data_IF_970573941121
#
_entry.id   IF_970573941121
#
_cell.length_a   1.000
_cell.length_b   1.000
_cell.length_c   1.000
_cell.angle_alpha   90.00
_cell.angle_beta   90.00
_cell.angle_gamma   90.00
#
_symmetry.space_group_name_H-M   'P 1'
#
loop_
_entity.id
_entity.type
_entity.pdbx_description
1 polymer ?
#
# COMPACT_ATOMS: atom_id res chain seq x y z
N UNK A 1 11.69 13.66 8.08
CA UNK A 1 11.18 14.74 7.63
C UNK A 1 10.22 14.13 6.10
N UNK A 2 11.14 13.46 4.99
CA UNK A 2 9.94 13.37 4.26
C UNK A 2 8.55 12.61 3.98
N UNK A 3 8.25 11.35 5.16
CA UNK A 3 7.06 10.86 5.14
C UNK A 3 6.50 11.86 5.56
N UNK A 4 6.45 12.67 6.69
CA UNK A 4 5.34 13.35 7.39
C UNK A 4 5.15 14.61 6.04
N UNK A 5 6.03 14.87 5.45
CA UNK A 5 5.64 15.97 4.06
C UNK A 5 4.74 15.41 2.74
N UNK A 6 5.11 13.73 2.82
CA UNK A 6 4.61 13.18 2.17
C UNK A 6 2.60 12.95 2.74
N UNK A 7 2.68 12.69 3.72
CA UNK A 7 1.15 12.43 4.01
C UNK A 7 0.36 13.59 4.70
N UNK A 8 1.16 14.72 4.78
CA UNK A 8 0.56 15.96 4.40
C UNK A 8 0.15 16.45 3.82
N UNK A 9 0.82 16.00 2.18
CA UNK A 9 0.86 16.45 0.88
C UNK A 9 -0.82 15.76 0.51
N UNK A 10 -0.75 14.25 0.56
CA UNK A 10 -1.83 13.57 0.51
C UNK A 10 -3.25 14.28 1.21
N UNK A 11 -3.27 13.92 2.81
CA UNK A 11 -4.25 14.68 3.04
C UNK A 11 -4.51 16.26 2.53
N UNK A 12 -3.63 16.94 2.48
CA UNK A 12 -3.59 18.54 1.91
C UNK A 12 -4.62 18.32 0.47
N UNK A 13 -4.42 17.21 -0.77
CA UNK A 13 -5.15 17.15 -1.43
C UNK A 13 -6.42 16.82 -1.41
N UNK A 14 -6.50 16.06 -0.54
CA UNK A 14 -7.92 15.23 -0.28
C UNK A 14 -8.97 16.31 0.73
N UNK A 15 -8.03 16.93 1.03
CA UNK A 15 -9.06 18.18 1.83
C UNK A 15 -9.36 19.51 0.55
N UNK A 16 -8.09 19.65 -0.25
CA UNK A 16 -8.21 20.94 -0.87
C UNK A 16 -9.86 20.30 -2.17
N UNK A 17 -9.68 19.31 -2.54
CA UNK A 17 -10.65 18.46 -3.42
C UNK A 17 -11.94 18.71 -2.82
N UNK A 18 -11.39 17.89 -1.44
CA UNK A 18 -13.31 17.59 -0.45
C UNK A 18 -14.17 19.49 0.08
N UNK A 19 -12.85 20.11 -0.23
CA UNK A 19 -13.71 21.92 -0.14
C UNK A 19 -14.13 22.45 -0.88
N UNK A 20 -12.89 22.24 -2.46
CA UNK A 20 -13.48 22.75 -3.49
C UNK A 20 -14.90 22.25 -4.40
N UNK A 21 -15.57 21.04 -4.01
CA UNK A 21 -16.59 20.28 -4.35
C UNK A 21 -17.74 20.93 -3.73
N UNK A 22 -17.10 20.75 -1.88
CA UNK A 22 -18.32 20.76 -1.36
C UNK A 22 -18.85 22.46 -0.85
N UNK A 23 -17.87 23.27 -1.09
CA UNK A 23 -17.91 24.92 -0.54
C UNK A 23 -17.91 25.60 -1.87
N UNK A 24 -16.95 25.45 -3.04
CA UNK A 24 -16.68 26.32 -3.85
C UNK A 24 -17.62 25.65 -5.22
N UNK A 25 -18.92 24.43 -4.95
CA UNK A 25 -19.27 23.65 -6.33
C UNK A 25 -18.50 23.18 -7.46
N UNK A 26 -17.39 22.78 -7.12
CA UNK A 26 -16.49 22.01 -8.26
C UNK A 26 -17.03 21.05 -8.72
N UNK A 27 -18.04 20.93 -8.88
CA UNK A 27 -18.76 19.21 -9.31
C UNK A 27 -18.20 18.78 -10.71
N UNK A 28 -17.26 19.64 -11.36
CA UNK A 28 -16.88 19.08 -12.25
C UNK A 28 -15.49 18.33 -12.30
N UNK A 29 -15.32 18.03 -10.56
CA UNK A 29 -14.00 16.94 -10.40
C UNK A 29 -14.86 15.48 -9.68
N UNK A 30 -15.81 15.70 -9.74
CA UNK A 30 -17.14 14.47 -9.30
C UNK A 30 -17.12 13.61 -10.85
N UNK A 31 -16.34 12.52 -10.71
CA UNK A 31 -16.40 11.52 -11.78
C UNK A 31 -17.74 10.73 -12.06
N UNK A 32 -18.14 11.22 -13.58
CA UNK A 32 -19.51 10.90 -13.88
C UNK A 32 -20.41 11.97 -13.87
N UNK A 33 -19.77 12.93 -12.88
CA UNK A 33 -20.86 14.06 -13.23
C UNK A 33 -21.08 14.97 -14.83
N UNK A 34 -19.42 15.16 -14.85
CA UNK A 34 -19.14 15.20 -16.29
C UNK A 34 -19.64 14.91 -17.47
N UNK A 35 -20.32 13.85 -17.04
CA UNK A 35 -20.54 12.93 -18.78
C UNK A 35 -22.37 12.49 -18.86
N UNK A 36 -22.69 13.33 -17.87
CA UNK A 36 -24.12 13.76 -17.76
C UNK A 36 -24.76 14.78 -18.11
N UNK A 37 -25.65 14.12 -18.54
CA UNK A 37 -26.81 15.81 -19.35
C UNK A 37 -26.79 16.53 -18.45
N UNK A 38 -27.37 17.70 -18.75
CA UNK A 38 -27.15 19.22 -17.61
C UNK A 38 -28.60 18.71 -16.78
N UNK A 39 -30.06 18.35 -17.57
CA UNK A 39 -30.80 18.16 -16.28
C UNK A 39 -30.45 16.92 -15.76
N UNK A 40 -29.80 15.89 -15.42
CA UNK A 40 -29.01 15.06 -15.40
C UNK A 40 -27.96 15.61 -13.70
N UNK A 41 -27.16 16.74 -14.19
CA UNK A 41 -26.32 17.26 -13.75
C UNK A 41 -26.97 18.11 -12.56
N UNK A 42 -27.99 18.86 -13.12
CA UNK A 42 -28.85 19.67 -12.04
C UNK A 42 -29.29 18.89 -11.39
N UNK A 43 -30.52 18.06 -11.38
CA UNK A 43 -31.17 16.81 -10.36
C UNK A 43 -29.84 16.60 -9.29
N UNK A 44 -28.61 15.86 -9.75
CA UNK A 44 -27.93 15.27 -9.00
C UNK A 44 -27.24 16.65 -8.10
N UNK A 45 -27.24 18.05 -8.38
CA UNK A 45 -26.48 19.40 -7.69
C UNK A 45 -27.58 19.26 -6.54
N UNK A 46 -28.88 18.89 -7.42
CA UNK A 46 -30.11 19.38 -5.75
C UNK A 46 -30.48 18.70 -5.41
N UNK A 47 -30.05 17.11 -5.44
CA UNK A 47 -30.31 16.17 -3.94
C UNK A 47 -28.26 16.35 -3.50
N UNK A 48 -27.96 17.16 -3.50
CA UNK A 48 -26.27 17.56 -2.56
C UNK A 48 -25.95 16.63 -2.94
N UNK A 49 -25.02 15.85 -3.77
CA UNK A 49 -24.02 14.92 -4.57
C UNK A 49 -23.06 16.01 -3.84
N UNK A 50 -22.52 17.61 -4.49
CA UNK A 50 -21.50 17.63 -4.11
C UNK A 50 -21.44 18.07 -2.26
N UNK A 51 -22.08 18.28 -1.54
CA UNK A 51 -21.48 18.14 -0.44
C UNK A 51 -21.64 16.58 0.37
N UNK A 52 -22.12 15.57 -0.37
CA UNK A 52 -21.89 14.20 -0.31
C UNK A 52 -20.33 13.81 -0.56
N UNK A 53 -20.14 14.01 -1.39
CA UNK A 53 -18.69 13.32 -2.19
C UNK A 53 -17.50 14.47 -1.32
N UNK A 54 -17.55 16.11 -1.52
CA UNK A 54 -17.04 16.63 -0.61
C UNK A 54 -16.40 16.50 1.05
N UNK A 55 -17.79 16.00 1.58
CA UNK A 55 -17.58 15.66 2.79
C UNK A 55 -16.61 13.83 2.85
N UNK A 56 -16.90 13.31 1.78
CA UNK A 56 -16.28 11.73 1.96
C UNK A 56 -14.39 12.19 1.67
N UNK A 57 -14.19 12.99 0.79
CA UNK A 57 -12.90 13.33 0.60
C UNK A 57 -12.55 13.92 1.75
N UNK A 58 -12.96 14.79 2.50
CA UNK A 58 -12.29 15.36 4.26
C UNK A 58 -12.61 14.22 4.93
N UNK A 59 -13.23 13.38 4.75
CA UNK A 59 -13.46 12.06 5.82
C UNK A 59 -12.15 10.72 5.33
N UNK A 60 -11.86 10.42 4.21
CA UNK A 60 -10.55 10.05 3.63
C UNK A 60 -9.37 10.61 4.47
N UNK A 61 -9.46 11.76 3.84
CA UNK A 61 -8.02 12.64 4.56
C UNK A 61 -7.92 12.19 6.24
N UNK A 62 -9.33 12.43 6.38
CA UNK A 62 -9.10 11.81 8.02
C UNK A 62 -8.45 10.38 8.42
N UNK A 63 -9.25 9.76 7.98
CA UNK A 63 -8.44 8.43 7.91
C UNK A 63 -7.43 8.35 8.01
N UNK A 64 -6.77 8.82 6.49
CA UNK A 64 -5.02 9.08 6.19
C UNK A 64 -4.18 9.31 7.14
N UNK A 65 -4.81 10.66 8.13
CA UNK A 65 -4.07 10.80 8.86
C UNK A 65 -4.15 10.63 10.23
N UNK A 66 -5.39 9.64 10.28
CA UNK A 66 -5.12 8.99 11.98
C UNK A 66 -4.23 7.39 11.66
N UNK A 67 -4.37 7.16 10.27
CA UNK A 67 -3.41 5.83 10.30
C UNK A 67 -1.94 6.26 10.42
N UNK A 68 -1.47 7.71 10.12
CA UNK A 68 -0.24 7.66 10.13
C UNK A 68 0.10 8.56 11.84
N UNK A 69 -0.83 9.33 12.29
CA UNK A 69 -0.56 9.09 13.69
C UNK A 69 -0.51 8.09 14.51
N UNK A 70 -1.37 6.86 14.30
CA UNK A 70 -1.63 5.30 15.08
C UNK A 70 -0.08 5.23 14.84
N UNK A 71 0.89 5.30 13.38
CA UNK A 71 2.01 4.66 13.37
C UNK A 71 3.09 5.61 14.07
N UNK A 72 3.53 6.87 13.92
CA UNK A 72 3.72 7.77 14.56
C UNK A 72 3.90 7.40 16.23
N UNK A 73 2.57 7.23 16.60
CA UNK A 73 2.02 6.91 18.03
C UNK A 73 2.96 5.71 18.55
N UNK A 74 3.99 4.74 17.83
CA UNK A 74 4.25 3.47 18.01
C UNK A 74 3.35 2.30 17.50
N UNK A 75 2.21 2.51 17.29
CA UNK A 75 1.22 1.42 16.74
C UNK A 75 2.42 0.80 15.45
N UNK A 76 2.51 -0.36 15.08
CA UNK A 76 3.21 -0.67 13.97
C UNK A 76 2.45 -1.42 12.71
N UNK A 77 1.02 -1.50 13.00
CA UNK A 77 0.08 -1.40 12.12
C UNK A 77 -0.92 -0.46 11.48
N UNK A 78 -0.68 1.00 12.07
CA UNK A 78 -1.00 1.87 12.09
C UNK A 78 -1.68 2.58 10.44
N UNK A 79 -0.39 2.26 9.84
CA UNK A 79 -0.66 2.83 8.23
C UNK A 79 -1.85 1.90 7.48
N UNK A 80 -1.79 0.76 7.82
CA UNK A 80 -2.60 -0.18 7.31
C UNK A 80 -3.77 -0.34 8.27
N UNK A 81 -3.80 0.25 9.13
CA UNK A 81 -5.28 0.70 9.33
C UNK A 81 -5.99 2.15 9.25
N UNK A 82 -5.71 2.82 8.67
CA UNK A 82 -5.33 4.43 7.91
C UNK A 82 -5.51 3.72 6.49
N UNK A 83 -5.16 3.04 5.86
CA UNK A 83 -5.58 2.60 4.43
C UNK A 83 -6.74 1.85 4.56
N UNK A 84 -6.95 0.38 5.42
CA UNK A 84 -7.91 -0.18 5.18
C UNK A 84 -9.47 0.93 5.43
N UNK A 85 -9.54 1.84 6.35
CA UNK A 85 -10.37 2.90 6.40
C UNK A 85 -10.62 3.80 5.23
N UNK A 86 -9.54 3.85 4.58
CA UNK A 86 -9.84 5.01 3.34
C UNK A 86 -10.89 4.08 2.68
N UNK A 87 -10.14 3.10 2.51
CA UNK A 87 -10.75 1.63 1.23
C UNK A 87 -12.20 1.33 1.71
N UNK A 88 -12.73 1.51 2.81
CA UNK A 88 -14.11 1.25 3.38
C UNK A 88 -15.09 2.18 3.17
N UNK A 89 -14.10 3.82 2.74
CA UNK A 89 -14.86 4.86 2.84
C UNK A 89 -14.76 5.27 1.13
N UNK A 90 -14.12 4.72 0.51
CA UNK A 90 -14.27 4.87 -0.84
C UNK A 90 -14.79 3.39 -1.72
N UNK A 91 -15.05 2.45 -1.13
CA UNK A 91 -16.35 1.94 -1.45
C UNK A 91 -17.57 2.23 -1.03
N UNK A 92 -17.76 2.58 0.19
CA UNK A 92 -18.92 3.29 0.54
C UNK A 92 -19.30 4.57 -0.24
N UNK A 93 -18.48 5.00 -0.26
CA UNK A 93 -19.03 6.59 -1.37
C UNK A 93 -19.39 6.05 -3.17
N UNK A 94 -18.37 5.35 -3.32
CA UNK A 94 -18.94 4.31 -4.55
C UNK A 94 -20.43 3.79 -4.94
N UNK A 95 -20.79 3.00 -3.56
CA UNK A 95 -22.07 2.51 -3.54
C UNK A 95 -22.95 3.64 -2.98
N UNK A 96 -22.94 4.43 -2.04
CA UNK A 96 -24.03 5.42 -1.70
C UNK A 96 -24.23 6.79 -2.60
N UNK A 97 -22.69 6.73 -3.59
CA UNK A 97 -23.42 7.61 -4.28
C UNK A 97 -24.35 7.88 -5.82
N UNK A 98 -25.02 6.20 -6.20
CA UNK A 98 -25.45 6.09 -6.60
C UNK A 98 -27.00 6.45 -6.27
N UNK A 99 -27.09 6.96 -5.41
CA UNK A 99 -28.92 7.43 -4.49
C UNK A 99 -28.92 8.55 -5.28
N UNK A 100 -28.04 9.42 -5.76
CA UNK A 100 -28.10 10.88 -6.28
C UNK A 100 -28.34 10.69 -7.72
N UNK A 101 -28.33 9.88 -8.56
CA UNK A 101 -28.87 9.27 -9.72
C UNK A 101 -30.13 9.72 -10.05
N UNK A 102 -30.96 10.26 -10.97
CA UNK A 102 -32.25 10.11 -11.59
C UNK A 102 -32.84 9.01 -11.46
N UNK A 103 -34.00 9.03 -10.57
CA UNK A 103 -35.09 7.58 -10.83
C UNK A 103 -35.54 7.64 -12.63
N UNK A 104 -35.75 6.39 -12.83
CA UNK A 104 -36.48 6.10 -14.03
C UNK A 104 -37.64 6.98 -14.38
N UNK A 105 -38.43 7.24 -13.62
CA UNK A 105 -39.53 8.14 -13.34
C UNK A 105 -38.85 9.45 -14.27
N UNK A 106 -37.84 10.41 -13.64
CA UNK A 106 -37.11 11.35 -14.56
C UNK A 106 -37.17 11.73 -15.94
N UNK A 107 -36.31 10.27 -16.32
CA UNK A 107 -36.18 10.16 -17.90
C UNK A 107 -37.78 9.92 -18.49
N UNK A 108 -39.01 9.09 -17.85
CA UNK A 108 -39.77 9.59 -18.64
C UNK A 108 -40.97 10.46 -18.61
N UNK A 109 -40.44 11.50 -17.59
CA UNK A 109 -40.77 12.82 -17.71
C UNK A 109 -40.49 13.50 -18.85
N UNK A 110 -39.47 13.79 -19.12
CA UNK A 110 -38.54 14.22 -20.25
C UNK A 110 -38.58 13.87 -21.72
N UNK A 111 -38.79 12.62 -21.88
CA UNK A 111 -39.21 11.44 -22.99
C UNK A 111 -37.77 11.23 -23.68
N UNK A 112 -36.89 10.97 -22.65
CA UNK A 112 -35.27 10.80 -22.78
C UNK A 112 -35.63 9.40 -22.06
N UNK A 113 -34.24 8.71 -22.57
CA UNK A 113 -33.95 7.38 -22.48
C UNK A 113 -32.53 7.72 -20.89
N UNK A 114 -33.10 6.75 -20.46
CA UNK A 114 -31.36 7.21 -19.86
C UNK A 114 -30.13 7.04 -19.86
N UNK A 115 -29.70 8.19 -20.05
CA UNK A 115 -28.16 8.64 -20.46
C UNK A 115 -27.03 6.95 -20.03
N UNK A 116 -26.31 6.76 -20.97
CA UNK A 116 -25.18 5.42 -21.34
C UNK A 116 -24.73 5.80 -19.73
N UNK A 117 -24.89 6.33 -18.57
CA UNK A 117 -24.12 6.50 -17.12
C UNK A 117 -24.03 5.88 -15.84
N UNK A 118 -25.39 4.53 -16.43
CA UNK A 118 -25.54 3.98 -15.29
C UNK A 118 -24.67 2.61 -15.60
N UNK A 119 -24.80 2.09 -17.01
CA UNK A 119 -24.16 0.90 -17.22
C UNK A 119 -22.38 1.38 -17.37
N UNK A 120 -22.06 2.40 -17.30
CA UNK A 120 -20.41 3.18 -16.98
C UNK A 120 -20.36 2.76 -15.51
N UNK A 121 -21.06 3.19 -14.74
CA UNK A 121 -20.39 3.90 -14.01
C UNK A 121 -20.50 2.03 -12.98
N UNK A 122 -21.33 1.08 -13.35
CA UNK A 122 -21.49 -0.10 -12.64
C UNK A 122 -20.33 -0.62 -13.35
N UNK A 123 -19.91 -0.47 -14.70
CA UNK A 123 -18.22 -0.83 -14.86
C UNK A 123 -17.20 -0.52 -14.35
N UNK A 124 -17.60 1.34 -13.88
CA UNK A 124 -16.43 1.80 -13.15
C UNK A 124 -16.37 0.87 -12.17
N UNK A 125 -17.17 0.30 -11.12
CA UNK A 125 -17.61 -0.60 -9.96
C UNK A 125 -16.90 -1.41 -9.82
N UNK A 126 -17.01 -2.35 -10.90
CA UNK A 126 -16.68 -3.54 -11.25
C UNK A 126 -15.12 -4.07 -11.13
N UNK A 127 -14.40 -2.62 -12.08
CA UNK A 127 -13.10 -2.91 -11.95
C UNK A 127 -12.54 -1.86 -11.25
N UNK A 128 -13.27 -1.49 -10.48
CA UNK A 128 -12.46 -0.71 -9.15
C UNK A 128 -11.95 -2.25 -8.09
N UNK A 129 -13.60 -2.72 -8.14
CA UNK A 129 -13.71 -3.94 -7.10
C UNK A 129 -12.50 -5.11 -8.02
N UNK A 130 -12.55 -5.16 -9.04
CA UNK A 130 -11.54 -6.15 -9.55
C UNK A 130 -9.97 -5.99 -9.44
N UNK A 131 -9.90 -4.76 -9.56
CA UNK A 131 -8.66 -3.80 -8.97
C UNK A 131 -8.15 -4.20 -7.78
N UNK A 132 -9.33 -3.44 -6.87
CA UNK A 132 -8.85 -3.78 -5.66
C UNK A 132 -8.57 -5.44 -4.97
N UNK A 133 -9.28 -6.06 -5.86
CA UNK A 133 -9.07 -7.40 -5.10
C UNK A 133 -7.55 -7.93 -5.40
N UNK A 134 -6.97 -7.78 -6.68
CA UNK A 134 -5.67 -8.05 -7.34
C UNK A 134 -4.62 -7.43 -6.74
N UNK A 135 -4.77 -6.15 -6.21
CA UNK A 135 -3.51 -5.40 -5.10
C UNK A 135 -3.52 -6.05 -4.39
N UNK A 136 -4.85 -6.55 -3.56
CA UNK A 136 -4.99 -7.38 -2.08
C UNK A 136 -4.29 -8.87 -2.61
N UNK A 137 -4.33 -9.43 -3.32
CA UNK A 137 -3.64 -10.65 -3.76
C UNK A 137 -1.67 -10.57 -3.98
N UNK A 138 -1.82 -9.76 -4.94
CA UNK A 138 -0.16 -8.80 -4.98
C UNK A 138 0.36 -9.03 -3.34
N UNK A 139 -0.48 -7.86 -3.20
CA UNK A 139 0.35 -7.72 -1.47
C UNK A 139 0.42 -8.96 -0.44
N UNK A 140 -0.65 -9.58 -0.59
CA UNK A 140 -0.75 -11.30 -0.01
C UNK A 140 0.64 -12.10 -0.24
N UNK A 141 0.80 -12.48 -1.28
CA UNK A 141 1.81 -12.63 -2.20
C UNK A 141 3.12 -11.87 -2.11
N UNK A 142 3.45 -10.95 -1.97
CA UNK A 142 4.83 -10.28 -1.47
C UNK A 142 4.76 -10.85 -0.45
N UNK A 143 4.13 -10.29 0.69
CA UNK A 143 4.29 -10.77 2.10
C UNK A 143 4.44 -12.26 2.49
N UNK A 144 4.03 -13.18 1.64
CA UNK A 144 4.64 -14.34 2.31
C UNK A 144 6.20 -14.97 2.57
N UNK A 145 6.08 -15.81 3.44
CA UNK A 145 7.69 -15.81 3.75
C UNK A 145 8.71 -16.22 2.85
N UNK A 146 9.48 -15.83 2.52
CA UNK A 146 10.93 -15.97 1.87
C UNK A 146 11.07 -17.74 1.63
N UNK A 147 11.36 -18.13 1.12
CA UNK A 147 11.98 -19.66 0.93
C UNK A 147 12.81 -19.79 0.87
N UNK A 148 13.72 -19.96 1.66
CA UNK A 148 15.28 -20.10 1.86
C UNK A 148 15.81 -21.33 1.96
N UNK A 149 16.52 -21.85 0.83
CA UNK A 149 17.34 -23.33 0.81
C UNK A 149 18.42 -22.97 0.98
N UNK A 150 19.46 -23.32 1.96
CA UNK A 150 21.04 -23.68 1.82
C UNK A 150 21.28 -25.48 1.14
N UNK A 151 21.47 -24.67 -0.41
CA UNK A 151 22.21 -26.08 -1.38
C UNK A 151 23.27 -26.39 -1.59
N UNK A 152 24.08 -27.14 -1.44
CA UNK A 152 25.41 -27.37 -1.81
C UNK A 152 26.20 -26.16 -2.10
N UNK A 153 26.19 -25.40 -3.15
CA UNK A 153 27.59 -24.00 -3.04
C UNK A 153 26.65 -22.92 -3.27
N UNK A 154 25.31 -22.84 -2.70
CA UNK A 154 24.41 -21.89 -2.77
C UNK A 154 23.47 -21.36 -2.28
N UNK A 155 23.37 -20.11 -0.99
CA UNK A 155 22.22 -19.78 -0.69
C UNK A 155 21.12 -19.71 -1.89
N UNK A 156 19.91 -20.22 -1.81
CA UNK A 156 18.72 -19.32 -2.65
C UNK A 156 17.73 -18.99 -1.55
N UNK A 157 17.15 -17.83 -2.32
CA UNK A 157 16.20 -17.27 -1.57
C UNK A 157 14.52 -17.09 -2.73
N UNK A 158 14.03 -17.56 -2.39
CA UNK A 158 13.13 -17.83 -3.34
C UNK A 158 11.78 -16.53 -3.04
N UNK A 159 10.61 -16.86 -3.74
CA UNK A 159 9.49 -15.92 -3.58
C UNK A 159 10.00 -14.48 -4.09
N UNK A 160 8.92 -13.09 -3.76
CA UNK A 160 9.11 -12.15 -4.14
C UNK A 160 11.09 -11.73 -3.64
N UNK A 161 11.23 -10.87 -4.82
CA UNK A 161 12.69 -10.26 -4.53
C UNK A 161 13.38 -11.33 -4.69
N UNK A 162 13.25 -12.74 -5.08
CA UNK A 162 14.49 -13.92 -5.45
C UNK A 162 15.91 -13.52 -5.54
N UNK A 163 16.93 -14.46 -5.22
CA UNK A 163 17.98 -14.34 -5.45
C UNK A 163 18.81 -15.27 -5.11
N UNK A 164 19.66 -15.84 -5.62
CA UNK A 164 20.78 -17.03 -5.35
C UNK A 164 22.35 -16.04 -4.80
N UNK A 165 23.04 -16.24 -4.06
CA UNK A 165 24.17 -16.10 -3.44
C UNK A 165 25.08 -17.11 -3.39
N UNK A 166 25.91 -17.33 -3.87
CA UNK A 166 26.85 -18.34 -3.96
C UNK A 166 28.10 -18.54 -2.51
N UNK A 167 28.23 -19.50 -1.90
CA UNK A 167 28.96 -19.76 -0.42
C UNK A 167 30.32 -19.05 -0.49
N UNK A 168 31.16 -19.14 -1.86
CA UNK A 168 32.24 -18.59 -2.74
C UNK A 168 32.39 -16.83 -2.27
N UNK A 169 31.28 -16.56 -3.18
CA UNK A 169 31.36 -14.67 -3.29
C UNK A 169 31.03 -13.95 -1.66
N UNK A 170 30.57 -14.78 -0.92
CA UNK A 170 29.98 -14.14 0.39
C UNK A 170 31.67 -13.40 1.27
N UNK A 171 31.93 -12.74 1.53
CA UNK A 171 32.85 -11.49 2.25
C UNK A 171 32.61 -11.74 3.40
N UNK A 172 31.54 -11.35 4.17
CA UNK A 172 31.16 -10.91 5.41
C UNK A 172 29.71 -11.80 5.82
N UNK A 173 29.72 -12.95 6.81
CA UNK A 173 28.10 -12.99 7.44
C UNK A 173 28.57 -12.94 9.14
N UNK A 174 27.40 -11.80 9.33
CA UNK A 174 27.26 -11.27 10.70
C UNK A 174 25.52 -11.14 11.45
N UNK A 175 25.56 -11.77 12.51
CA UNK A 175 24.78 -12.05 13.23
C UNK A 175 24.39 -10.15 14.02
N UNK A 176 23.77 -9.32 13.35
CA UNK A 176 23.60 -8.48 14.09
C UNK A 176 22.56 -8.81 15.34
N UNK A 177 22.58 -8.32 16.33
CA UNK A 177 21.35 -8.31 17.96
C UNK A 177 20.79 -7.25 17.46
N UNK A 178 21.26 -6.45 17.30
CA UNK A 178 20.48 -4.99 16.95
C UNK A 178 19.50 -5.16 15.77
N UNK A 179 18.16 -4.34 15.84
CA UNK A 179 17.28 -4.01 14.53
C UNK A 179 18.45 -3.69 13.46
N UNK A 180 18.18 -3.57 12.31
CA UNK A 180 18.88 -2.44 11.40
C UNK A 180 17.59 -1.47 11.55
N UNK A 181 18.47 0.00 11.02
CA UNK A 181 18.08 1.45 10.80
C UNK A 181 17.55 1.21 9.66
N UNK A 182 16.19 1.26 8.85
CA UNK A 182 16.05 1.70 7.90
C UNK A 182 15.82 2.51 7.57
N UNK A 183 16.46 3.83 6.47
CA UNK A 183 16.04 5.12 6.03
C UNK A 183 15.06 4.79 4.92
N UNK A 184 14.80 4.32 4.08
CA UNK A 184 14.29 4.26 2.79
C UNK A 184 13.95 3.34 2.29
N UNK A 185 12.47 3.00 1.62
CA UNK A 185 12.12 1.99 1.17
C UNK A 185 12.77 2.46 -0.33
N UNK A 186 13.10 2.17 -1.34
CA UNK A 186 13.59 2.72 -2.55
C UNK A 186 12.95 1.56 -3.21
N UNK A 187 12.21 -0.12 -3.35
CA UNK A 187 11.63 -0.83 -4.26
C UNK A 187 11.39 -2.04 -3.10
N UNK A 188 9.97 -2.36 -3.06
CA UNK A 188 9.39 -3.51 -1.54
C UNK A 188 8.67 -3.41 -0.93
N UNK A 189 7.93 -4.32 -0.36
CA UNK A 189 7.09 -4.07 0.26
C UNK A 189 7.26 -3.73 1.96
N UNK A 190 6.77 -2.70 2.69
CA UNK A 190 6.78 -2.64 4.17
C UNK A 190 5.27 -2.69 4.50
N UNK A 191 5.25 -3.65 5.40
CA UNK A 191 4.03 -3.78 6.30
C UNK A 191 3.97 -4.36 7.57
N UNK A 192 3.41 -3.69 8.29
CA UNK A 192 4.02 -3.94 9.99
C UNK A 192 5.14 -4.11 9.94
N UNK A 193 5.55 -5.55 10.85
CA UNK A 193 6.98 -6.03 11.14
C UNK A 193 7.64 -6.46 9.45
N UNK A 194 7.20 -6.73 8.37
CA UNK A 194 7.52 -7.41 7.35
C UNK A 194 8.11 -6.64 6.28
N UNK A 195 9.44 -6.03 6.16
CA UNK A 195 10.04 -5.82 5.23
C UNK A 195 10.96 -6.53 4.20
N UNK A 196 10.74 -6.52 2.80
CA UNK A 196 11.23 -7.51 1.79
C UNK A 196 11.26 -6.25 0.23
N UNK A 197 12.39 -6.84 -0.50
CA UNK A 197 13.08 -5.81 -1.32
C UNK A 197 13.95 -5.01 -1.04
N UNK A 198 14.04 -3.70 -1.79
CA UNK A 198 15.58 -3.22 -1.88
C UNK A 198 14.96 -1.57 -1.13
N UNK A 199 16.27 -1.55 0.17
CA UNK A 199 15.89 -0.59 1.03
C UNK A 199 17.55 0.49 1.47
N UNK A 200 17.51 1.14 1.80
CA UNK A 200 18.23 1.82 2.33
C UNK A 200 18.54 1.86 3.35
N UNK A 201 19.76 1.36 4.02
CA UNK A 201 19.96 0.50 5.16
C UNK A 201 21.25 1.79 5.91
N UNK A 202 21.01 2.33 7.13
CA UNK A 202 22.15 2.88 7.79
C UNK A 202 23.18 1.69 7.77
N UNK A 203 24.39 2.16 7.51
CA UNK A 203 25.60 1.36 7.70
C UNK A 203 25.69 0.14 6.86
N UNK A 204 24.65 0.14 5.67
CA UNK A 204 24.79 -1.42 4.80
C UNK A 204 24.58 -0.64 3.10
N UNK A 205 24.24 0.55 3.02
CA UNK A 205 23.49 1.38 2.17
C UNK A 205 22.46 0.64 1.38
N UNK A 206 22.58 0.54 0.32
CA UNK A 206 21.39 -0.28 -1.05
C UNK A 206 21.15 -1.54 -0.43
N UNK A 207 20.45 -2.04 0.65
CA UNK A 207 20.08 -3.73 0.79
C UNK A 207 18.89 -4.13 0.18
N UNK A 208 19.16 -5.84 0.31
CA UNK A 208 18.18 -6.44 -0.14
C UNK A 208 17.93 -6.97 1.34
N UNK A 209 16.31 -6.67 1.69
CA UNK A 209 16.16 -6.96 2.74
C UNK A 209 15.18 -8.21 2.69
N UNK A 210 15.00 -9.27 3.33
CA UNK A 210 13.96 -10.03 3.64
C UNK A 210 14.03 -10.07 5.36
N UNK A 211 13.05 -8.89 5.71
CA UNK A 211 12.52 -9.67 7.42
C UNK A 211 11.11 -9.27 7.49
N UNK A 212 11.30 -10.45 8.66
CA UNK A 212 9.60 -10.75 9.16
C UNK A 212 9.54 -10.20 10.25
N UNK A 213 10.52 -9.70 11.19
CA UNK A 213 10.65 -9.24 12.58
C UNK A 213 11.54 -7.50 12.68
N UNK A 214 11.23 -6.70 13.20
CA UNK A 214 11.45 -5.18 13.51
C UNK A 214 12.61 -5.15 14.31
N UNK A 215 12.66 -6.14 15.05
CA UNK A 215 13.48 -6.78 16.48
C UNK A 215 13.83 -8.23 16.32
N UNK A 216 14.93 -7.89 17.27
CA UNK A 216 15.36 -9.20 17.52
C UNK A 216 16.92 -9.59 16.44
N UNK A 217 17.28 -10.81 16.26
CA UNK A 217 18.61 -11.10 15.95
C UNK A 217 18.45 -10.78 14.08
N UNK A 218 19.17 -10.27 13.29
CA UNK A 218 19.55 -9.81 11.77
C UNK A 218 20.74 -10.56 11.44
N UNK A 219 20.62 -11.73 10.51
CA UNK A 219 21.56 -12.25 9.45
C UNK A 219 22.19 -11.40 8.23
N UNK A 220 23.23 -10.74 8.34
CA UNK A 220 23.64 -9.51 7.32
C UNK A 220 24.62 -10.77 6.35
N UNK A 221 24.67 -10.75 4.89
CA UNK A 221 25.33 -10.90 4.46
C UNK A 221 26.34 -10.19 3.07
N UNK A 222 27.21 -9.54 3.60
CA UNK A 222 27.74 -8.98 2.67
C UNK A 222 28.98 -10.06 1.35
N UNK A 223 28.32 -10.13 0.08
CA UNK A 223 29.25 -10.53 -0.84
C UNK A 223 30.12 -9.13 -1.73
N UNK A 224 30.88 -10.11 -2.91
CA UNK A 224 31.78 -9.19 -3.67
C UNK A 224 30.99 -7.95 -4.76
N UNK A 225 29.97 -9.00 -5.11
CA UNK A 225 29.39 -8.85 -6.61
C UNK A 225 27.77 -7.96 -6.43
N UNK A 226 27.09 -8.51 -5.06
CA UNK A 226 25.81 -8.05 -5.19
C UNK A 226 25.43 -6.87 -3.74
N UNK A 227 24.90 -6.59 -3.86
CA UNK A 227 24.41 -5.84 -2.67
C UNK A 227 23.93 -6.52 -1.66
N UNK A 228 24.19 -5.88 -0.54
CA UNK A 228 24.21 -6.26 1.24
C UNK A 228 23.07 -7.40 0.63
N UNK A 229 22.54 -8.28 1.59
CA UNK A 229 21.33 -9.29 2.27
C UNK A 229 21.08 -8.98 3.55
N UNK A 230 20.08 -8.88 4.05
CA UNK A 230 19.72 -8.70 5.61
C UNK A 230 18.44 -10.19 5.59
N UNK A 231 18.28 -10.92 6.81
CA UNK A 231 17.69 -12.12 6.45
C UNK A 231 17.22 -12.49 8.22
N UNK A 232 16.29 -12.24 8.97
CA UNK A 232 15.88 -12.57 9.69
C UNK A 232 14.12 -12.97 9.32
N UNK A 233 13.88 -13.89 10.72
CA UNK A 233 12.71 -14.87 10.86
C UNK A 233 11.77 -13.51 11.94
N UNK A 234 10.11 -14.34 12.16
CA UNK A 234 9.81 -13.60 12.96
C UNK A 234 10.12 -14.55 14.80
N UNK A 235 10.63 -15.94 14.39
CA UNK A 235 11.23 -16.57 15.62
C UNK A 235 12.27 -16.16 15.70
N UNK A 236 13.58 -15.74 16.58
CA UNK A 236 15.00 -14.95 16.77
C UNK A 236 15.58 -16.45 16.84
N UNK A 237 15.10 -17.91 17.23
CA UNK A 237 16.07 -18.99 17.33
C UNK A 237 16.22 -19.72 16.02
N UNK A 238 15.57 -19.46 14.85
CA UNK A 238 15.19 -19.83 13.88
C UNK A 238 16.25 -18.53 13.15
N UNK A 239 16.18 -17.54 13.43
CA UNK A 239 16.99 -16.73 13.07
C UNK A 239 18.60 -17.15 13.36
N UNK A 240 18.79 -17.85 14.48
CA UNK A 240 20.55 -18.17 14.75
C UNK A 240 20.44 -19.20 14.13
N UNK A 241 19.55 -19.83 14.15
CA UNK A 241 19.74 -21.69 13.48
C UNK A 241 19.82 -21.80 11.92
N UNK A 242 19.47 -20.52 11.26
CA UNK A 242 19.92 -20.15 9.67
C UNK A 242 21.25 -19.85 9.71
N UNK A 243 21.87 -18.84 10.72
CA UNK A 243 23.14 -18.12 10.99
C UNK A 243 24.23 -19.74 10.77
N UNK A 244 23.62 -20.02 12.29
CA UNK A 244 24.89 -21.47 12.05
C UNK A 244 25.26 -22.60 11.02
N UNK A 245 23.97 -22.72 10.54
CA UNK A 245 24.27 -23.62 9.43
C UNK A 245 24.78 -22.96 8.12
N UNK A 246 24.46 -21.48 7.74
CA UNK A 246 25.17 -20.43 6.65
C UNK A 246 26.66 -21.11 7.06
N UNK A 247 27.22 -20.36 8.34
CA UNK A 247 28.43 -20.44 8.78
C UNK A 247 29.08 -21.64 8.38
N UNK A 248 28.09 -22.33 9.01
CA UNK A 248 29.26 -24.21 8.72
C UNK A 248 29.43 -24.59 7.38
N UNK A 249 28.26 -23.96 6.17
CA UNK A 249 28.68 -24.16 4.96
C UNK A 249 29.55 -23.06 4.26
N UNK A 250 30.30 -21.81 4.58
CA UNK A 250 30.94 -20.89 4.23
C UNK A 250 32.34 -21.40 4.86
N UNK A 251 32.33 -22.15 6.24
CA UNK A 251 33.53 -22.30 6.53
C UNK A 251 33.82 -23.69 6.78
N UNK A 252 34.73 -24.27 5.74
CA UNK A 252 35.25 -25.37 5.19
C UNK A 252 35.31 -26.33 6.49
#
# INVERSE_FOLDING_TARGET
MGELIINLLVAGLLIFFGVAIKYFKAYGLISGYNTASKEEQEYMASQGIGDFMGLQLILMAAAWLFGYFLRWAGYIWGTEIGVALLLILVFYTLIASRRFNPPPEFYKNLGKSPSRSSRTAMIGLVVTVLVTISVGIMIFWMAQPADIALEESQLRIGGAYATTVRYADIKSLELKTEPLRIETRTNGLGLGSIQKGHFMVKDLGNARLFLRSTSGPVIVIKTREQKPLAINYSDPQDTRSLYHQLQAKITP
#
